data_IF_102518806559
#
_entry.id   IF_102518806559
#
_cell.length_a   1.000
_cell.length_b   1.000
_cell.length_c   1.000
_cell.angle_alpha   90.00
_cell.angle_beta   90.00
_cell.angle_gamma   90.00
#
_symmetry.space_group_name_H-M   'P 1'
#
loop_
_entity.id
_entity.type
_entity.pdbx_description
1 polymer ?
#
# COMPACT_ATOMS: atom_id res chain seq x y z
N UNK A 1 20.96 88.35 41.72
CA UNK A 1 20.82 86.83 42.63
C UNK A 1 19.32 86.77 42.19
N UNK A 2 19.34 85.13 41.70
CA UNK A 2 18.42 83.76 41.69
C UNK A 2 18.92 82.54 40.79
N UNK A 3 19.34 81.85 42.11
CA UNK A 3 19.77 80.47 41.46
C UNK A 3 18.78 79.80 40.59
N UNK A 4 18.63 79.17 39.62
CA UNK A 4 17.91 78.17 39.12
C UNK A 4 18.43 77.26 38.82
N UNK A 5 18.28 75.68 39.92
CA UNK A 5 18.40 74.71 39.66
C UNK A 5 18.24 73.81 38.35
N UNK A 6 18.95 72.85 37.85
CA UNK A 6 18.20 72.22 36.76
C UNK A 6 17.60 71.15 37.92
N UNK A 7 16.04 70.63 37.47
CA UNK A 7 15.49 69.21 37.85
C UNK A 7 15.12 68.86 36.33
N UNK A 8 16.46 67.97 35.51
CA UNK A 8 15.95 67.19 34.63
C UNK A 8 16.55 66.07 34.48
N UNK A 9 16.19 65.03 34.89
CA UNK A 9 17.42 63.66 34.74
C UNK A 9 16.59 62.50 35.54
N UNK A 10 15.56 62.09 35.28
CA UNK A 10 14.94 61.23 36.11
C UNK A 10 13.78 60.28 35.62
N UNK A 11 13.00 60.65 34.32
CA UNK A 11 11.85 60.21 34.07
C UNK A 11 12.20 59.29 32.75
N UNK A 12 13.10 59.53 32.06
CA UNK A 12 13.31 58.30 30.18
C UNK A 12 13.84 57.55 30.81
N UNK A 13 14.24 56.58 31.96
CA UNK A 13 15.02 55.28 31.86
C UNK A 13 14.13 54.34 32.40
N UNK A 14 12.63 54.70 32.87
CA UNK A 14 11.96 53.36 33.87
C UNK A 14 10.79 52.88 32.73
N UNK A 15 10.67 53.89 31.04
CA UNK A 15 10.00 53.10 30.18
C UNK A 15 10.76 52.47 29.25
N UNK A 16 11.91 52.84 29.48
CA UNK A 16 13.13 51.74 28.34
C UNK A 16 13.14 50.14 29.13
N UNK A 17 13.46 50.72 30.47
CA UNK A 17 13.53 49.27 31.09
C UNK A 17 12.25 48.28 30.68
N UNK A 18 11.14 49.10 30.76
CA UNK A 18 10.01 48.13 31.30
C UNK A 18 9.97 47.44 29.40
N UNK A 19 10.22 48.10 28.67
CA UNK A 19 10.09 47.93 27.26
C UNK A 19 11.54 46.48 26.68
N UNK A 20 12.51 47.04 27.46
CA UNK A 20 13.12 45.85 27.91
C UNK A 20 13.24 44.59 28.14
N UNK A 21 12.51 44.88 29.20
CA UNK A 21 11.78 43.24 30.09
C UNK A 21 10.70 42.65 29.52
N UNK A 22 9.73 43.33 28.59
CA UNK A 22 8.69 43.14 27.81
C UNK A 22 9.53 41.95 26.60
N UNK A 23 10.48 42.62 25.99
CA UNK A 23 11.13 42.13 24.54
C UNK A 23 11.46 40.71 25.21
N UNK A 24 11.79 40.81 26.46
CA UNK A 24 13.01 39.77 26.94
C UNK A 24 12.11 38.62 26.97
N UNK A 25 10.82 39.36 27.70
CA UNK A 25 9.81 37.90 27.38
C UNK A 25 9.22 37.29 26.46
N UNK A 26 8.93 38.02 25.43
CA UNK A 26 8.21 37.72 24.50
C UNK A 26 9.54 37.03 23.43
N UNK A 27 10.89 36.92 23.77
CA UNK A 27 12.22 36.17 23.51
C UNK A 27 12.14 34.62 23.80
N UNK A 28 11.36 34.56 25.16
CA UNK A 28 11.55 33.21 26.19
C UNK A 28 10.16 32.31 25.30
N UNK A 29 9.38 32.66 24.29
CA UNK A 29 8.38 32.32 24.15
C UNK A 29 8.77 31.33 22.87
N UNK A 30 9.99 31.49 22.42
CA UNK A 30 11.11 30.69 21.59
C UNK A 30 10.73 29.14 21.72
N UNK A 31 10.27 28.09 21.33
CA UNK A 31 10.14 26.69 21.73
C UNK A 31 10.65 26.17 22.38
N UNK A 32 9.64 25.50 22.87
CA UNK A 32 9.88 24.53 23.95
C UNK A 32 10.40 23.18 22.43
N UNK A 33 11.36 23.21 22.12
CA UNK A 33 11.87 22.08 21.22
C UNK A 33 11.54 20.70 22.41
N UNK A 34 9.96 20.00 21.75
CA UNK A 34 9.37 18.57 22.24
C UNK A 34 10.42 17.67 22.36
N UNK A 35 11.18 17.64 23.57
CA UNK A 35 11.88 16.45 23.84
C UNK A 35 11.30 15.37 23.82
N UNK A 36 10.51 14.87 22.45
CA UNK A 36 11.04 13.40 22.06
C UNK A 36 10.28 12.72 22.52
N UNK A 37 9.09 12.50 23.94
CA UNK A 37 8.07 11.60 23.96
C UNK A 37 6.76 11.72 22.79
N UNK A 38 6.59 10.29 22.43
CA UNK A 38 5.31 10.20 21.52
C UNK A 38 4.20 10.22 22.30
N UNK A 39 4.06 9.51 23.51
CA UNK A 39 3.43 9.11 24.57
C UNK A 39 2.05 10.50 25.03
N UNK A 40 0.83 10.42 24.93
CA UNK A 40 0.05 11.40 24.84
C UNK A 40 -0.59 12.29 24.16
N UNK A 41 0.50 11.89 22.86
CA UNK A 41 -0.11 12.84 21.36
C UNK A 41 -1.19 12.55 20.73
N UNK A 42 -1.54 12.56 20.21
CA UNK A 42 -2.93 12.35 18.68
C UNK A 42 -1.53 12.28 17.46
N UNK A 43 -1.66 11.23 16.69
CA UNK A 43 -0.50 11.24 15.85
C UNK A 43 -1.65 11.44 14.26
N UNK A 44 -1.87 12.56 13.67
CA UNK A 44 -2.69 12.08 12.37
C UNK A 44 -1.59 11.53 11.37
N UNK A 45 -1.76 10.48 10.63
CA UNK A 45 -1.39 9.29 10.04
C UNK A 45 -2.25 8.97 8.89
N UNK A 46 -1.47 9.55 7.59
CA UNK A 46 -2.06 8.99 6.74
C UNK A 46 -2.45 7.52 6.01
N UNK A 47 -2.97 7.40 5.08
CA UNK A 47 -3.44 5.34 5.23
C UNK A 47 -3.84 5.67 3.46
N UNK A 48 -3.59 4.87 3.02
CA UNK A 48 -4.27 4.69 1.51
C UNK A 48 -5.70 3.97 1.73
N UNK A 49 -6.78 5.28 1.21
CA UNK A 49 -8.03 4.59 0.86
C UNK A 49 -8.98 3.79 0.26
N UNK A 50 -8.22 3.39 -0.60
CA UNK A 50 -8.60 1.81 -1.07
C UNK A 50 -7.52 0.99 -1.78
N UNK A 51 -6.21 -0.01 -0.71
CA UNK A 51 -5.40 -1.09 -0.70
C UNK A 51 -6.08 -1.77 -0.14
N UNK A 52 -6.77 -2.88 0.21
CA UNK A 52 -7.36 -3.83 0.56
C UNK A 52 -6.12 -4.76 0.93
N UNK A 53 -5.45 -5.78 1.04
CA UNK A 53 -6.38 -6.05 2.64
C UNK A 53 -5.25 -4.94 3.69
N UNK A 54 -3.96 -3.87 3.23
CA UNK A 54 -3.74 -3.43 4.09
C UNK A 54 -4.60 -2.37 4.94
N UNK A 55 -4.88 -1.37 3.76
CA UNK A 55 -5.77 0.25 4.89
C UNK A 55 -6.93 0.44 3.70
N UNK A 56 -8.13 0.92 3.52
CA UNK A 56 -9.20 0.99 2.87
C UNK A 56 -10.25 1.47 3.61
N UNK A 57 -11.31 1.66 3.41
CA UNK A 57 -12.39 2.63 4.01
C UNK A 57 -13.44 1.76 3.97
N UNK A 58 -14.07 0.84 5.18
CA UNK A 58 -15.29 0.02 4.77
C UNK A 58 -16.61 1.17 4.41
N UNK A 59 -17.49 0.20 4.67
CA UNK A 59 -19.05 0.24 4.03
C UNK A 59 -19.63 2.09 4.86
N UNK A 60 -19.46 1.85 6.21
CA UNK A 60 -19.24 2.89 6.97
C UNK A 60 -18.63 4.48 6.62
N UNK A 61 -17.39 3.67 5.81
CA UNK A 61 -16.70 4.90 5.23
C UNK A 61 -15.39 5.09 6.75
N UNK A 62 -15.21 4.00 7.53
CA UNK A 62 -14.13 4.27 8.63
C UNK A 62 -12.96 3.47 7.97
N UNK A 63 -11.83 3.97 8.50
CA UNK A 63 -10.10 3.06 8.12
C UNK A 63 -10.33 1.78 8.82
N UNK A 64 -10.25 0.55 7.86
CA UNK A 64 -9.93 -0.11 8.23
C UNK A 64 -8.91 -1.43 7.77
N UNK A 65 -8.58 -2.41 8.12
CA UNK A 65 -7.29 -3.39 7.32
C UNK A 65 -6.22 -3.26 8.22
N UNK A 66 -4.90 -4.28 7.90
CA UNK A 66 -4.24 -4.67 7.98
C UNK A 66 -3.01 -3.40 9.01
N UNK A 67 -2.97 -2.46 8.59
CA UNK A 67 -1.92 -1.64 8.70
C UNK A 67 -2.84 -0.78 9.63
N UNK A 68 -4.03 -0.62 10.09
CA UNK A 68 -4.93 0.35 10.63
C UNK A 68 -4.80 -0.45 12.12
N UNK A 69 -4.95 -1.55 12.08
CA UNK A 69 -5.25 -2.37 13.36
C UNK A 69 -3.46 -2.36 13.84
N UNK A 70 -3.37 -2.62 12.75
CA UNK A 70 -1.43 -2.74 13.23
C UNK A 70 -1.28 -1.45 14.32
N UNK A 71 -1.12 -0.32 13.60
CA UNK A 71 -0.59 0.91 13.91
C UNK A 71 -1.72 1.31 15.58
N UNK A 72 -3.27 0.99 15.53
CA UNK A 72 -3.52 0.98 16.98
C UNK A 72 -3.12 0.22 18.02
N UNK A 73 -2.83 -1.01 17.33
CA UNK A 73 -2.26 -1.79 18.51
C UNK A 73 -0.65 -1.46 19.71
N UNK A 74 0.08 -0.43 18.14
CA UNK A 74 1.00 -0.44 18.50
C UNK A 74 1.15 0.96 19.83
N UNK A 75 0.25 1.83 18.72
CA UNK A 75 -0.49 3.39 19.71
C UNK A 75 -0.45 2.94 21.24
N UNK A 76 -1.71 2.34 21.25
CA UNK A 76 -1.92 1.83 22.57
C UNK A 76 -0.98 1.41 23.16
N UNK A 77 0.05 0.39 22.82
CA UNK A 77 1.13 -0.03 24.10
C UNK A 77 2.31 1.21 23.73
N UNK A 78 2.30 2.10 23.26
CA UNK A 78 3.28 3.16 22.78
C UNK A 78 2.78 4.43 23.68
N UNK A 79 1.30 4.45 24.07
CA UNK A 79 0.76 5.37 24.94
C UNK A 79 0.49 6.66 24.14
N UNK A 80 -0.26 6.65 22.80
CA UNK A 80 -0.09 7.99 21.54
C UNK A 80 -1.43 7.32 21.30
N UNK A 81 -1.83 8.62 20.23
CA UNK A 81 -3.15 8.07 19.49
C UNK A 81 -3.23 8.23 18.09
N UNK A 82 -4.06 7.65 16.92
CA UNK A 82 -4.25 7.71 16.21
C UNK A 82 -5.02 8.30 15.48
N UNK A 83 -5.45 9.39 14.53
CA UNK A 83 -6.13 10.23 13.78
C UNK A 83 -5.47 10.00 12.18
N UNK A 84 -6.55 9.05 11.72
CA UNK A 84 -6.37 8.62 10.33
C UNK A 84 -6.60 9.68 9.16
N UNK A 85 -6.37 9.74 7.77
CA UNK A 85 -5.95 10.49 7.00
C UNK A 85 -6.22 9.78 5.66
N UNK A 86 -7.73 9.52 5.18
CA UNK A 86 -7.32 8.76 4.00
C UNK A 86 -7.06 9.63 2.73
N UNK A 87 -6.64 9.20 1.98
CA UNK A 87 -5.86 9.74 0.37
C UNK A 87 -5.24 8.52 -0.27
N UNK A 88 -5.21 8.80 -1.21
CA UNK A 88 -4.49 8.17 -2.30
C UNK A 88 -2.84 7.65 -2.03
N UNK A 89 -1.92 7.05 -2.67
CA UNK A 89 -0.41 7.16 -2.63
C UNK A 89 0.08 8.20 -3.17
N UNK A 90 -0.10 9.02 -4.18
CA UNK A 90 0.72 10.48 -4.00
C UNK A 90 0.63 11.17 -3.60
N UNK A 91 -1.02 11.32 -2.88
CA UNK A 91 -1.32 12.67 -2.05
C UNK A 91 -0.44 12.20 -0.42
N UNK A 92 -0.57 10.99 -0.24
CA UNK A 92 0.44 10.21 1.08
C UNK A 92 1.88 10.83 1.21
N UNK A 93 2.58 10.60 -0.07
CA UNK A 93 3.91 11.14 0.14
C UNK A 93 3.95 12.58 -0.09
N UNK A 94 3.08 13.08 -1.09
CA UNK A 94 3.25 15.11 -0.63
C UNK A 94 3.25 15.32 0.61
N UNK A 95 1.86 14.90 1.24
CA UNK A 95 1.34 15.44 2.62
C UNK A 95 2.47 14.81 3.86
N UNK A 96 3.12 13.98 3.94
CA UNK A 96 4.04 13.33 4.48
C UNK A 96 5.46 14.47 4.40
N UNK A 97 5.43 14.85 3.22
CA UNK A 97 6.91 15.24 2.98
C UNK A 97 7.05 17.00 3.48
N UNK A 98 5.53 17.47 3.34
CA UNK A 98 5.22 18.79 3.60
C UNK A 98 5.05 18.98 5.24
N UNK A 99 4.41 17.43 5.70
CA UNK A 99 4.22 17.96 7.05
C UNK A 99 2.49 17.87 7.50
N UNK A 100 1.78 17.66 6.75
CA UNK A 100 0.31 18.35 6.64
C UNK A 100 0.17 16.67 7.70
N UNK A 101 0.87 15.69 7.47
CA UNK A 101 0.72 14.08 8.44
C UNK A 101 1.86 13.75 8.74
N UNK A 102 2.20 13.43 9.90
CA UNK A 102 3.17 12.68 10.70
C UNK A 102 3.87 11.81 9.73
N UNK A 103 3.31 11.29 9.42
CA UNK A 103 3.53 9.80 8.28
C UNK A 103 2.27 9.03 7.71
N UNK A 104 2.52 7.57 6.84
CA UNK A 104 1.77 7.48 6.47
C UNK A 104 2.05 5.95 6.43
N UNK A 105 0.61 4.65 6.02
CA UNK A 105 1.04 3.12 5.99
C UNK A 105 -0.11 2.94 4.96
N UNK A 106 -0.22 1.68 4.49
CA UNK A 106 -1.02 1.25 3.75
C UNK A 106 -0.75 0.73 2.58
N UNK A 107 0.39 0.11 2.66
CA UNK A 107 0.80 -1.28 1.81
C UNK A 107 2.01 -0.64 1.70
N UNK A 108 2.49 0.20 2.48
CA UNK A 108 3.81 1.30 1.81
C UNK A 108 5.10 0.40 1.67
N UNK A 109 5.74 0.00 -0.25
CA UNK A 109 6.97 -0.16 0.21
C UNK A 109 7.90 0.71 0.57
N UNK A 110 8.95 -0.04 1.29
CA UNK A 110 10.33 0.87 1.71
C UNK A 110 11.09 0.95 0.28
N UNK A 111 11.53 1.65 0.02
CA UNK A 111 12.39 2.28 -1.14
C UNK A 111 13.00 3.59 -0.91
N UNK A 112 14.36 3.51 -1.82
CA UNK A 112 15.30 4.69 -1.65
C UNK A 112 14.39 5.55 -2.30
N UNK A 113 14.25 6.84 -1.55
CA UNK A 113 13.82 7.88 -1.58
C UNK A 113 14.37 9.10 -0.47
N UNK A 114 14.66 10.41 -1.23
CA UNK A 114 15.81 11.49 -0.89
C UNK A 114 15.13 12.36 0.42
N UNK A 115 13.38 12.05 0.17
CA UNK A 115 12.70 13.31 1.51
C UNK A 115 12.08 12.41 2.18
N UNK A 116 11.86 10.76 2.47
CA UNK A 116 10.83 10.21 2.77
C UNK A 116 12.19 9.28 3.81
N UNK A 117 12.06 8.74 5.20
CA UNK A 117 12.74 7.51 6.12
C UNK A 117 11.10 6.72 5.86
N UNK A 118 11.79 5.56 6.33
CA UNK A 118 11.10 4.41 6.73
C UNK A 118 11.33 3.51 7.60
N UNK A 119 10.44 2.66 8.26
CA UNK A 119 10.95 2.00 9.42
C UNK A 119 11.34 0.74 8.95
N UNK A 120 12.21 -0.14 9.43
CA UNK A 120 11.90 -1.61 9.96
C UNK A 120 10.65 -2.02 9.23
N UNK A 121 11.01 -3.12 8.27
CA UNK A 121 9.68 -3.65 7.43
C UNK A 121 8.79 -4.58 8.56
N UNK A 122 7.94 -4.73 8.71
CA UNK A 122 6.85 -5.66 9.12
C UNK A 122 6.32 -6.41 8.26
N UNK A 123 6.57 -6.50 7.02
CA UNK A 123 6.08 -7.46 6.40
C UNK A 123 6.38 -7.70 5.28
N UNK A 124 6.67 -8.49 4.25
CA UNK A 124 6.77 -8.24 2.31
C UNK A 124 5.68 -9.52 1.90
N UNK A 125 5.97 -9.14 0.73
CA UNK A 125 5.09 -9.83 -0.44
C UNK A 125 5.73 -9.56 -1.80
N UNK A 126 5.51 -10.71 -2.63
CA UNK A 126 5.73 -10.22 -3.93
C UNK A 126 4.93 -8.91 -4.73
N UNK A 127 5.52 -8.61 -6.17
CA UNK A 127 4.27 -8.38 -6.96
C UNK A 127 3.99 -9.39 -7.95
N UNK A 128 2.71 -8.90 -8.34
CA UNK A 128 1.86 -10.06 -9.14
C UNK A 128 1.19 -9.02 -10.35
N UNK A 129 0.95 -9.66 -11.86
CA UNK A 129 0.39 -9.57 -12.75
C UNK A 129 -1.22 -10.48 -12.69
N UNK A 130 -2.54 -9.63 -12.60
CA UNK A 130 -3.65 -10.30 -12.77
C UNK A 130 -4.11 -10.28 -14.35
N UNK A 131 -4.66 -11.25 -14.45
CA UNK A 131 -4.89 -11.86 -16.35
C UNK A 131 -5.70 -12.26 -16.45
N UNK A 132 -6.81 -12.43 -17.44
CA UNK A 132 -7.99 -13.43 -17.88
C UNK A 132 -7.23 -14.44 -19.14
N UNK A 133 -7.39 -16.01 -18.59
CA UNK A 133 -7.22 -17.14 -19.80
C UNK A 133 -7.73 -17.04 -20.25
N UNK A 134 -7.19 -16.88 -22.00
CA UNK A 134 -8.24 -17.92 -23.15
C UNK A 134 -8.47 -18.49 -22.71
N UNK A 135 -9.36 -19.59 -22.57
CA UNK A 135 -9.56 -20.98 -22.66
C UNK A 135 -9.00 -21.52 -24.66
N UNK A 136 -9.13 -20.90 -24.83
CA UNK A 136 -8.05 -21.34 -26.26
C UNK A 136 -6.75 -21.46 -26.46
N UNK A 137 -5.88 -20.70 -25.62
CA UNK A 137 -4.02 -21.37 -25.64
C UNK A 137 -4.17 -22.50 -24.69
N UNK A 138 -5.10 -23.36 -24.49
CA UNK A 138 -4.88 -24.55 -23.60
C UNK A 138 -4.67 -25.82 -24.70
N UNK A 139 -5.29 -25.77 -26.46
CA UNK A 139 -5.24 -26.73 -27.63
C UNK A 139 -3.86 -26.54 -28.22
N UNK A 140 -2.69 -25.38 -27.90
CA UNK A 140 -1.54 -25.00 -28.73
C UNK A 140 -1.10 -26.43 -28.25
N UNK A 141 -0.54 -26.65 -27.07
CA UNK A 141 0.51 -27.33 -26.33
C UNK A 141 0.07 -28.79 -26.55
N UNK A 142 -0.92 -29.60 -26.41
CA UNK A 142 -1.85 -31.05 -26.82
C UNK A 142 -1.00 -31.75 -27.91
N UNK A 143 -1.07 -30.70 -29.25
CA UNK A 143 -0.49 -31.64 -30.77
C UNK A 143 0.68 -31.83 -31.35
N UNK A 144 1.83 -31.81 -30.29
CA UNK A 144 2.84 -32.08 -30.57
C UNK A 144 3.63 -33.28 -29.14
N UNK A 145 2.78 -34.66 -29.41
CA UNK A 145 3.88 -35.85 -29.58
C UNK A 145 2.61 -37.31 -29.93
N UNK A 146 2.90 -37.31 -31.28
CA UNK A 146 1.76 -38.67 -31.71
C UNK A 146 3.19 -39.06 -32.80
N UNK A 147 3.81 -40.01 -31.84
CA UNK A 147 4.50 -41.24 -32.84
C UNK A 147 5.45 -41.40 -31.98
N UNK A 148 5.99 -42.46 -32.06
CA UNK A 148 6.51 -43.88 -31.98
C UNK A 148 6.36 -45.00 -30.41
N UNK A 149 5.57 -45.77 -31.10
CA UNK A 149 5.86 -47.02 -29.50
C UNK A 149 6.97 -47.86 -29.99
N UNK A 150 7.29 -48.28 -28.80
CA UNK A 150 8.03 -49.72 -28.33
C UNK A 150 7.89 -50.12 -27.05
N UNK A 151 7.64 -51.31 -26.96
CA UNK A 151 7.00 -51.84 -25.29
C UNK A 151 8.64 -52.48 -25.15
N UNK A 152 8.29 -51.85 -23.51
CA UNK A 152 8.86 -53.11 -23.11
C UNK A 152 8.78 -53.10 -20.91
N UNK A 153 8.24 -54.32 -20.36
CA UNK A 153 7.59 -54.26 -18.98
C UNK A 153 8.30 -53.88 -17.94
N UNK A 154 7.32 -53.83 -16.53
CA UNK A 154 7.40 -54.03 -15.18
C UNK A 154 8.27 -52.88 -14.68
N UNK A 155 7.66 -52.21 -13.92
CA UNK A 155 7.70 -52.11 -12.59
C UNK A 155 6.85 -51.06 -11.78
N UNK A 156 6.58 -51.53 -10.47
CA UNK A 156 5.61 -49.93 -9.83
C UNK A 156 6.40 -49.31 -9.59
N UNK A 157 6.87 -48.30 -9.46
CA UNK A 157 7.47 -46.79 -8.09
C UNK A 157 5.92 -46.05 -8.34
N UNK A 158 6.03 -46.32 -7.57
CA UNK A 158 4.78 -45.23 -6.37
C UNK A 158 5.64 -43.53 -6.92
N UNK A 159 5.13 -42.93 -7.82
CA UNK A 159 6.05 -41.43 -8.25
C UNK A 159 4.47 -40.61 -7.39
N UNK A 160 5.06 -40.09 -6.42
CA UNK A 160 4.45 -38.32 -5.95
C UNK A 160 4.55 -37.72 -6.73
N UNK A 161 3.07 -37.69 -7.06
CA UNK A 161 2.63 -36.11 -8.05
C UNK A 161 3.00 -34.94 -7.54
N UNK A 162 4.41 -34.55 -7.72
CA UNK A 162 4.76 -33.20 -8.19
C UNK A 162 4.37 -32.44 -8.99
N UNK A 163 2.95 -31.97 -8.91
CA UNK A 163 3.37 -31.23 -9.84
C UNK A 163 3.90 -30.15 -10.28
N UNK A 164 5.16 -29.82 -10.45
CA UNK A 164 5.80 -28.49 -10.58
C UNK A 164 5.26 -28.60 -12.48
N UNK A 165 4.41 -27.56 -12.93
CA UNK A 165 3.88 -26.76 -13.88
C UNK A 165 4.84 -25.59 -13.36
N UNK A 166 6.10 -25.67 -14.40
CA UNK A 166 6.89 -24.06 -14.18
C UNK A 166 5.75 -23.50 -14.83
N UNK A 167 5.01 -22.34 -14.23
CA UNK A 167 4.26 -21.28 -14.75
C UNK A 167 5.50 -20.39 -15.22
N UNK A 168 5.18 -20.36 -16.85
CA UNK A 168 6.05 -19.65 -17.90
C UNK A 168 5.43 -18.25 -17.65
N UNK A 169 6.37 -17.38 -17.12
CA UNK A 169 6.07 -15.98 -17.50
C UNK A 169 5.45 -15.35 -18.43
N UNK A 170 3.86 -14.72 -18.28
CA UNK A 170 2.95 -14.22 -19.79
C UNK A 170 4.04 -13.49 -20.41
N UNK A 171 4.20 -13.64 -22.00
CA UNK A 171 4.84 -12.25 -22.29
C UNK A 171 4.37 -11.10 -22.43
N UNK A 172 5.32 -10.18 -22.06
CA UNK A 172 5.09 -8.70 -21.71
C UNK A 172 4.71 -7.74 -22.60
N UNK A 173 5.94 -7.97 -23.93
CA UNK A 173 5.79 -6.93 -25.30
C UNK A 173 4.49 -7.02 -25.92
N UNK A 174 4.44 -5.77 -26.27
CA UNK A 174 3.46 -4.89 -26.56
C UNK A 174 2.18 -4.75 -25.82
N UNK A 175 2.00 -5.82 -24.28
CA UNK A 175 0.80 -5.50 -23.76
C UNK A 175 0.94 -4.48 -22.99
N UNK A 176 -0.34 -3.71 -22.15
CA UNK A 176 -0.72 -3.02 -21.50
C UNK A 176 -1.02 -3.30 -20.19
N UNK A 177 -0.24 -2.85 -19.13
CA UNK A 177 -0.27 -3.28 -17.52
C UNK A 177 -1.27 -2.19 -17.09
N UNK A 178 -2.76 -2.48 -16.47
CA UNK A 178 -2.72 -1.27 -15.10
C UNK A 178 -2.01 -1.12 -14.11
N UNK A 179 -1.76 0.15 -14.11
CA UNK A 179 -1.18 0.56 -12.30
C UNK A 179 -1.81 1.66 -11.90
N UNK A 180 -1.47 1.65 -10.48
CA UNK A 180 -2.22 2.42 -9.29
C UNK A 180 -0.98 3.67 -9.42
N UNK A 181 -1.75 5.00 -9.77
CA UNK A 181 -0.47 6.40 -9.23
C UNK A 181 -0.03 6.30 -7.92
N UNK A 182 1.17 6.38 -7.70
CA UNK A 182 2.27 6.56 -6.64
C UNK A 182 2.53 5.13 -5.76
N UNK A 183 2.13 4.15 -6.70
CA UNK A 183 2.46 2.83 -5.61
C UNK A 183 3.69 2.20 -6.05
N UNK A 184 4.21 1.48 -5.13
CA UNK A 184 6.02 1.14 -5.59
C UNK A 184 5.43 0.83 -6.87
N UNK A 185 4.36 -0.23 -7.19
CA UNK A 185 4.56 -1.27 -8.52
C UNK A 185 4.34 -0.12 -9.44
N UNK A 186 3.71 0.94 -9.62
CA UNK A 186 4.03 1.63 -10.95
C UNK A 186 5.27 1.93 -11.14
N UNK A 187 5.92 3.05 -10.00
CA UNK A 187 7.64 3.12 -9.78
C UNK A 187 8.38 1.81 -10.21
N UNK A 188 8.15 0.21 -9.84
CA UNK A 188 9.06 -0.26 -10.32
C UNK A 188 8.75 -0.59 -12.19
N UNK A 189 7.26 -0.86 -12.10
CA UNK A 189 7.35 -1.29 -13.83
C UNK A 189 7.96 -0.10 -14.24
N UNK A 190 7.69 1.18 -14.22
CA UNK A 190 8.36 2.21 -14.81
C UNK A 190 9.93 2.21 -15.19
N UNK A 191 10.50 1.24 -14.49
CA UNK A 191 11.53 1.27 -14.33
C UNK A 191 12.05 -0.05 -15.65
N UNK A 192 11.49 -0.54 -15.99
CA UNK A 192 12.22 -1.64 -16.50
C UNK A 192 11.25 -1.60 -18.08
N UNK A 193 9.88 -0.87 -17.92
CA UNK A 193 9.10 -0.94 -19.28
C UNK A 193 9.77 -0.82 -20.93
N UNK A 194 10.85 -0.18 -20.65
CA UNK A 194 11.02 0.53 -22.10
C UNK A 194 11.95 -0.98 -22.57
N UNK A 195 12.81 -1.74 -21.43
CA UNK A 195 13.50 -3.26 -21.87
C UNK A 195 12.58 -4.27 -22.40
N UNK A 196 11.60 -4.25 -21.10
CA UNK A 196 10.30 -5.46 -21.52
C UNK A 196 9.50 -4.82 -22.58
N UNK A 197 9.02 -3.70 -23.27
CA UNK A 197 8.40 -3.37 -24.20
C UNK A 197 6.71 -3.48 -24.16
N UNK A 198 6.50 -3.79 -23.25
CA UNK A 198 5.06 -2.96 -22.32
C UNK A 198 4.72 -1.53 -22.34
N UNK A 199 3.50 -1.07 -22.19
CA UNK A 199 2.76 0.29 -21.88
C UNK A 199 2.34 -0.01 -20.34
N UNK A 200 2.24 1.54 -20.02
CA UNK A 200 1.55 1.41 -18.07
C UNK A 200 0.27 1.89 -18.76
N UNK A 201 -0.71 1.75 -18.22
CA UNK A 201 -1.90 2.26 -18.24
C UNK A 201 -1.75 2.70 -16.42
N UNK A 202 -2.16 4.10 -16.19
CA UNK A 202 -2.23 4.77 -14.77
C UNK A 202 -3.42 5.39 -14.29
N UNK A 203 -4.13 4.83 -13.63
CA UNK A 203 -5.06 4.94 -12.72
C UNK A 203 -5.08 5.10 -11.56
N UNK A 204 -6.23 6.41 -10.68
CA UNK A 204 -6.13 6.69 -9.09
C UNK A 204 -6.32 5.69 -8.10
N UNK A 205 -7.04 4.84 -8.19
CA UNK A 205 -8.02 3.76 -6.84
C UNK A 205 -8.06 2.25 -8.03
N UNK A 206 -7.69 1.60 -6.87
CA UNK A 206 -7.88 -0.44 -6.97
C UNK A 206 -9.13 -0.40 -7.91
N UNK A 207 -10.55 0.55 -6.90
CA UNK A 207 -11.70 -0.21 -8.03
C UNK A 207 -11.60 0.81 -9.77
N UNK A 208 -10.70 1.55 -9.81
CA UNK A 208 -10.45 1.72 -11.45
C UNK A 208 -9.72 0.89 -12.65
N UNK A 209 -8.49 0.48 -11.39
CA UNK A 209 -8.25 -1.30 -12.07
C UNK A 209 -8.94 -1.97 -12.56
N UNK A 210 -9.65 -2.69 -11.68
CA UNK A 210 -10.69 -3.61 -11.88
C UNK A 210 -11.66 -2.89 -13.12
N UNK A 211 -12.33 -2.31 -12.89
CA UNK A 211 -12.94 -1.21 -14.15
C UNK A 211 -12.76 -1.53 -15.51
N UNK A 212 -11.38 -0.97 -15.99
CA UNK A 212 -10.84 -0.55 -16.46
C UNK A 212 -10.49 -1.81 -17.37
N UNK A 213 -9.58 -3.10 -16.73
CA UNK A 213 -9.45 -4.25 -17.12
C UNK A 213 -10.69 -5.11 -17.48
N UNK A 214 -11.86 -4.99 -16.79
CA UNK A 214 -13.21 -5.41 -17.29
C UNK A 214 -13.93 -4.47 -18.12
N UNK A 215 -13.62 -3.75 -18.60
CA UNK A 215 -13.44 -2.88 -20.04
C UNK A 215 -12.72 -3.50 -20.94
N UNK A 216 -11.67 -3.72 -20.61
CA UNK A 216 -10.77 -4.69 -21.66
C UNK A 216 -9.80 -4.17 -22.29
N UNK A 217 -9.32 -2.69 -21.37
CA UNK A 217 -8.39 -0.98 -21.41
C UNK A 217 -7.15 -1.72 -21.34
N UNK A 218 -7.00 -2.65 -20.52
CA UNK A 218 -5.11 -3.31 -19.87
C UNK A 218 -5.24 -5.27 -20.50
N UNK A 219 -4.46 -5.44 -20.23
CA UNK A 219 -4.27 -6.81 -21.04
C UNK A 219 -4.01 -7.74 -19.06
N UNK A 220 -3.14 -6.41 -17.99
CA UNK A 220 -2.94 -7.31 -16.85
C UNK A 220 -3.52 -5.83 -16.08
N UNK A 221 -3.66 -6.50 -15.15
CA UNK A 221 -3.27 -5.27 -13.44
C UNK A 221 -2.42 -5.67 -13.02
N UNK A 222 -1.08 -5.00 -12.26
CA UNK A 222 -0.39 -4.98 -11.57
C UNK A 222 0.03 -4.75 -10.24
N UNK A 223 -0.03 -5.62 -9.06
CA UNK A 223 -0.64 -4.90 -7.88
C UNK A 223 0.46 -5.86 -6.94
N UNK A 224 0.70 -5.44 -5.76
CA UNK A 224 0.95 -6.62 -4.74
C UNK A 224 0.38 -7.70 -5.23
N UNK A 225 0.66 -9.13 -4.80
CA UNK A 225 0.03 -10.63 -4.59
C UNK A 225 -1.07 -10.39 -3.61
N UNK A 226 -1.01 -9.67 -2.47
CA UNK A 226 -2.38 -9.63 -1.20
C UNK A 226 -3.15 -8.63 -1.82
N UNK A 227 -3.48 -7.88 -2.35
CA UNK A 227 -4.26 -6.60 -3.24
C UNK A 227 -4.72 -7.52 -4.24
N UNK A 228 -4.06 -8.31 -5.01
CA UNK A 228 -4.20 -8.76 -6.33
C UNK A 228 -5.16 -10.18 -5.83
N UNK A 229 -5.22 -10.48 -5.01
CA UNK A 229 -6.14 -11.84 -4.09
C UNK A 229 -6.94 -11.26 -3.97
N UNK A 230 -7.18 -9.70 -3.14
CA UNK A 230 -8.22 -9.43 -2.91
C UNK A 230 -9.18 -9.06 -3.94
N UNK A 231 -9.08 -8.47 -4.31
CA UNK A 231 -9.54 -7.72 -6.28
C UNK A 231 -9.76 -9.08 -7.14
N UNK A 232 -9.21 -10.14 -7.15
CA UNK A 232 -9.67 -11.53 -7.70
C UNK A 232 -11.20 -11.83 -7.02
N UNK A 233 -10.97 -11.80 -5.92
CA UNK A 233 -12.37 -11.82 -4.74
C UNK A 233 -13.65 -11.02 -4.65
N UNK A 234 -13.43 -9.79 -5.42
CA UNK A 234 -14.30 -8.46 -5.65
C UNK A 234 -14.77 -8.93 -7.51
N UNK A 235 -13.90 -8.95 -8.57
CA UNK A 235 -14.17 -9.33 -9.63
C UNK A 235 -15.32 -10.71 -9.62
N UNK A 236 -16.36 -9.97 -10.39
CA UNK A 236 -17.59 -10.93 -10.59
C UNK A 236 -17.69 -12.29 -11.36
N UNK A 237 -17.90 -13.54 -10.73
CA UNK A 237 -17.61 -14.61 -11.25
C UNK A 237 -19.27 -14.49 -12.05
N UNK A 238 -18.89 -14.80 -13.02
CA UNK A 238 -20.02 -15.08 -13.75
C UNK A 238 -20.38 -16.70 -14.40
N UNK A 239 -21.35 -17.11 -13.66
CA UNK A 239 -21.99 -18.62 -14.05
C UNK A 239 -21.52 -19.01 -15.48
N UNK A 240 -21.57 -19.87 -15.92
CA UNK A 240 -21.97 -20.84 -17.39
C UNK A 240 -23.47 -20.69 -18.08
N UNK A 241 -24.35 -19.24 -17.62
CA UNK A 241 -25.18 -19.29 -18.04
C UNK A 241 -25.19 -17.48 -18.09
N UNK A 242 -23.55 -17.11 -18.32
CA UNK A 242 -23.61 -15.68 -18.16
C UNK A 242 -24.65 -14.58 -17.22
N UNK A 243 -24.65 -15.42 -16.47
CA UNK A 243 -25.40 -14.32 -15.00
C UNK A 243 -24.53 -13.96 -13.51
N UNK A 244 -24.01 -12.63 -13.75
CA UNK A 244 -23.49 -12.55 -12.00
C UNK A 244 -24.09 -13.17 -11.32
N UNK A 245 -23.32 -13.99 -10.07
CA UNK A 245 -23.76 -14.36 -9.05
C UNK A 245 -24.14 -13.03 -8.23
N UNK A 246 -25.28 -12.75 -7.58
CA UNK A 246 -25.92 -11.67 -7.22
C UNK A 246 -25.11 -10.63 -5.72
N UNK A 247 -23.74 -10.33 -6.13
CA UNK A 247 -23.13 -9.91 -5.57
C UNK A 247 -22.19 -8.81 -5.87
N UNK A 248 -22.73 -7.52 -6.38
CA UNK A 248 -21.62 -6.52 -6.45
C UNK A 248 -21.21 -5.91 -4.70
N UNK A 249 -20.55 -5.76 -4.68
CA UNK A 249 -20.04 -4.59 -3.40
C UNK A 249 -20.96 -3.60 -4.03
N UNK A 250 -21.71 -2.70 -2.71
CA UNK A 250 -22.42 -1.33 -2.79
C UNK A 250 -21.34 0.18 -3.80
N UNK A 251 -20.66 -0.35 -3.84
CA UNK A 251 -19.80 0.62 -4.07
C UNK A 251 -19.07 0.93 -5.02
N UNK A 252 -19.52 -0.73 -6.05
CA UNK A 252 -19.44 -0.81 -7.51
C UNK A 252 -20.98 -0.66 -8.06
N UNK A 253 -22.01 0.06 -7.56
CA UNK A 253 -23.26 -0.23 -8.02
C UNK A 253 -23.41 1.08 -8.77
N UNK A 254 -22.48 1.70 -9.81
CA UNK A 254 -22.25 2.53 -10.80
C UNK A 254 -21.51 1.28 -12.18
N UNK A 255 -21.80 0.09 -11.58
CA UNK A 255 -21.21 -0.81 -12.52
C UNK A 255 -22.77 -1.67 -13.23
N UNK A 256 -23.86 -0.84 -12.39
CA UNK A 256 -25.22 -1.26 -12.98
C UNK A 256 -25.75 -0.87 -14.10
N UNK A 257 -25.17 0.08 -14.71
CA UNK A 257 -25.09 0.52 -16.01
C UNK A 257 -24.23 -0.30 -16.75
N UNK A 258 -23.44 -1.08 -16.74
CA UNK A 258 -22.44 -2.21 -17.38
C UNK A 258 -23.15 -2.93 -18.00
N UNK A 259 -23.70 -2.61 -19.00
CA UNK A 259 -24.57 -3.73 -20.25
C UNK A 259 -23.66 -4.70 -20.75
N UNK A 260 -23.96 -5.70 -19.46
CA UNK A 260 -22.72 -6.79 -20.24
C UNK A 260 -22.97 -7.41 -21.45
N UNK A 261 -24.23 -7.53 -21.67
CA UNK A 261 -24.34 -7.93 -23.72
C UNK A 261 -24.64 -7.05 -24.42
N UNK A 262 -23.45 -5.68 -24.09
CA UNK A 262 -23.14 -4.89 -25.16
C UNK A 262 -22.09 -4.89 -25.57
N UNK A 263 -20.91 -5.66 -25.34
CA UNK A 263 -19.41 -5.46 -25.56
C UNK A 263 -18.63 -6.77 -25.60
N UNK A 264 -18.57 -7.75 -26.78
CA UNK A 264 -17.80 -8.13 -27.53
C UNK A 264 -16.03 -8.43 -26.73
N UNK A 265 -16.03 -7.45 -25.66
CA UNK A 265 -14.03 -7.01 -25.09
C UNK A 265 -14.90 -7.43 -23.63
N UNK A 266 -15.97 -7.53 -22.99
CA UNK A 266 -15.87 -7.68 -21.71
C UNK A 266 -15.06 -9.16 -21.28
N UNK A 267 -14.35 -9.00 -20.27
CA UNK A 267 -13.52 -10.04 -19.62
C UNK A 267 -14.53 -10.27 -18.50
N UNK A 268 -15.33 -9.91 -18.64
CA UNK A 268 -16.26 -10.51 -17.35
C UNK A 268 -16.52 -12.39 -17.79
N UNK A 269 -16.77 -13.14 -16.55
CA UNK A 269 -15.99 -14.86 -17.22
C UNK A 269 -15.12 -15.57 -17.53
N UNK A 270 -14.30 -14.62 -17.65
CA UNK A 270 -12.77 -15.37 -17.81
C UNK A 270 -12.46 -16.08 -16.93
N UNK A 271 -11.64 -16.91 -16.79
CA UNK A 271 -10.63 -17.51 -15.86
C UNK A 271 -9.62 -16.64 -15.38
N UNK A 272 -9.30 -16.18 -14.15
CA UNK A 272 -8.74 -15.04 -13.94
C UNK A 272 -7.61 -16.01 -12.77
N UNK A 273 -6.20 -15.79 -13.27
CA UNK A 273 -4.87 -15.66 -13.15
C UNK A 273 -4.34 -14.81 -12.45
N UNK A 274 -3.44 -15.32 -11.30
CA UNK A 274 -2.28 -14.71 -10.90
C UNK A 274 -1.00 -14.81 -11.05
N UNK A 275 -0.23 -14.42 -11.79
CA UNK A 275 1.59 -14.75 -12.09
C UNK A 275 1.96 -13.81 -10.93
N UNK A 276 3.13 -14.62 -10.27
CA UNK A 276 4.24 -13.82 -9.21
C UNK A 276 5.32 -13.49 -10.05
N UNK A 277 5.48 -12.44 -9.74
CA UNK A 277 6.94 -11.78 -10.60
C UNK A 277 8.07 -12.46 -9.41
N UNK A 278 8.25 -12.56 -8.59
CA UNK A 278 9.06 -12.63 -7.69
C UNK A 278 10.14 -11.78 -7.08
N UNK A 279 9.36 -10.42 -7.76
CA UNK A 279 10.16 -9.18 -7.07
C UNK A 279 9.60 -8.90 -5.48
N UNK A 280 10.43 -8.93 -4.66
CA UNK A 280 9.82 -9.00 -2.97
C UNK A 280 9.75 -7.14 -2.81
N UNK A 281 8.90 -7.28 -2.44
CA UNK A 281 8.43 -5.85 -1.36
C UNK A 281 8.43 -5.70 -0.11
N UNK A 282 8.73 -4.55 0.51
CA UNK A 282 8.78 -4.95 1.90
C UNK A 282 8.16 -3.71 2.50
N UNK A 283 7.32 -3.92 3.73
CA UNK A 283 6.38 -2.75 3.86
C UNK A 283 6.76 -2.47 5.06
N UNK A 284 7.01 -1.09 5.22
CA UNK A 284 6.97 0.38 6.41
C UNK A 284 6.11 1.18 6.32
N UNK A 285 6.20 1.90 8.19
CA UNK A 285 5.89 2.99 8.00
C UNK A 285 6.65 4.19 7.53
N UNK A 286 6.54 5.34 6.59
CA UNK A 286 6.59 6.07 6.07
C UNK A 286 6.61 7.53 6.91
N UNK A 287 7.66 8.17 7.12
CA UNK A 287 7.75 9.79 7.64
C UNK A 287 8.73 10.50 6.71
N UNK A 288 9.15 12.03 7.10
CA UNK A 288 9.57 12.73 6.20
C UNK A 288 11.16 12.50 6.88
N UNK A 289 12.04 13.18 5.89
CA UNK A 289 13.35 12.53 6.18
C UNK A 289 13.85 13.33 7.11
N UNK A 290 14.61 12.29 8.50
CA UNK A 290 15.20 13.04 9.25
C UNK A 290 13.84 13.73 10.54
N UNK A 291 12.65 13.66 9.58
CA UNK A 291 11.32 13.90 11.15
C UNK A 291 10.83 13.14 11.70
N UNK A 292 10.14 13.11 12.79
CA UNK A 292 9.51 12.19 13.33
C UNK A 292 10.05 10.61 14.11
N UNK A 293 11.46 10.86 14.58
CA UNK A 293 11.97 9.61 14.78
C UNK A 293 11.55 8.80 15.81
N UNK A 294 10.70 9.67 16.56
CA UNK A 294 9.88 9.46 17.73
C UNK A 294 8.84 8.32 17.94
N UNK A 295 8.06 8.56 16.31
CA UNK A 295 7.52 7.73 15.73
C UNK A 295 7.86 6.52 14.99
N UNK A 296 8.77 6.50 14.74
CA UNK A 296 9.40 5.27 13.84
C UNK A 296 9.93 4.79 15.16
N UNK A 297 10.60 4.83 16.11
CA UNK A 297 11.08 4.18 17.14
C UNK A 297 9.77 3.58 17.67
N UNK A 298 8.69 4.28 18.37
CA UNK A 298 7.81 3.35 19.04
C UNK A 298 7.19 2.36 17.83
N UNK A 299 6.96 2.79 16.70
CA UNK A 299 6.71 1.52 15.51
C UNK A 299 7.65 0.64 15.94
N UNK A 300 8.76 0.41 15.62
CA UNK A 300 9.75 -0.39 15.70
C UNK A 300 9.50 -1.16 16.98
N UNK A 301 9.81 -0.59 18.51
CA UNK A 301 9.40 -1.22 19.59
C UNK A 301 8.20 -1.87 20.12
N UNK A 302 6.99 -1.56 19.36
CA UNK A 302 5.50 -1.79 19.36
C UNK A 302 5.27 -3.26 18.57
N UNK A 303 5.97 -3.44 17.23
CA UNK A 303 5.68 -4.09 16.39
C UNK A 303 6.32 -5.45 16.97
N UNK A 304 7.95 -5.19 17.51
CA UNK A 304 9.14 -6.18 18.42
C UNK A 304 7.98 -6.60 19.33
N UNK A 305 7.27 -6.53 20.02
CA UNK A 305 6.56 -6.59 21.18
C UNK A 305 5.63 -7.66 20.38
N UNK A 306 4.55 -7.11 19.28
CA UNK A 306 3.40 -8.06 19.25
C UNK A 306 4.27 -9.50 18.30
N UNK A 307 5.21 -8.72 17.99
CA UNK A 307 6.36 -10.30 17.36
C UNK A 307 6.47 -11.68 18.91
N UNK A 308 6.81 -10.48 19.26
CA UNK A 308 7.23 -11.72 20.63
C UNK A 308 5.93 -12.32 21.37
N UNK A 309 4.81 -11.82 21.32
CA UNK A 309 3.50 -12.18 22.19
C UNK A 309 2.86 -13.09 20.84
N UNK A 310 3.04 -13.30 19.69
CA UNK A 310 2.01 -13.67 19.02
C UNK A 310 0.76 -13.03 18.09
N UNK A 311 0.74 -11.48 18.31
CA UNK A 311 0.09 -10.65 18.55
C UNK A 311 -0.28 -10.48 16.73
N UNK A 312 1.04 -10.52 15.97
CA UNK A 312 1.67 -9.59 14.93
C UNK A 312 0.97 -11.00 13.52
N UNK A 313 1.82 -12.68 14.70
CA UNK A 313 0.86 -13.42 13.90
C UNK A 313 -0.42 -14.06 13.32
N UNK A 314 -1.43 -13.49 14.77
CA UNK A 314 -2.33 -13.43 14.95
C UNK A 314 -3.20 -12.44 14.17
N UNK A 315 -2.41 -11.18 13.80
CA UNK A 315 -3.12 -10.18 12.67
C UNK A 315 -2.76 -10.73 11.14
N UNK A 316 -1.77 -11.05 11.04
CA UNK A 316 -1.42 -11.41 9.60
C UNK A 316 -2.19 -12.80 9.36
N UNK A 317 -2.18 -13.90 10.07
CA UNK A 317 -3.63 -14.77 9.99
C UNK A 317 -4.82 -14.03 9.74
N UNK A 318 -5.40 -13.14 10.41
CA UNK A 318 -6.95 -12.74 10.10
C UNK A 318 -6.93 -11.70 8.84
N UNK A 319 -5.78 -11.35 7.96
CA UNK A 319 -5.78 -11.17 6.71
C UNK A 319 -5.08 -11.82 5.56
N UNK A 320 -4.96 -12.80 6.23
CA UNK A 320 -4.41 -14.15 5.02
C UNK A 320 -2.76 -13.58 4.43
N UNK A 321 -2.25 -12.62 5.24
CA UNK A 321 -1.07 -11.64 5.10
C UNK A 321 0.00 -12.46 5.39
N UNK A 322 1.13 -12.44 4.84
CA UNK A 322 2.77 -12.89 4.90
C UNK A 322 2.20 -14.00 5.21
N UNK A 323 2.04 -15.23 4.75
CA UNK A 323 2.00 -16.85 5.11
C UNK A 323 3.11 -17.16 4.97
N UNK A 324 3.62 -18.07 5.52
CA UNK A 324 5.17 -18.77 6.13
C UNK A 324 5.67 -19.34 5.49
N UNK A 325 5.16 -19.12 3.72
CA UNK A 325 6.19 -19.91 3.00
C UNK A 325 7.31 -18.92 2.13
N UNK A 326 7.43 -17.60 2.90
CA UNK A 326 8.28 -16.80 2.92
C UNK A 326 9.10 -16.33 3.94
N UNK A 327 9.83 -17.37 4.13
CA UNK A 327 10.57 -17.56 5.37
C UNK A 327 12.02 -17.00 4.86
N UNK A 328 12.80 -15.34 4.82
CA UNK A 328 14.30 -15.26 3.91
C UNK A 328 14.92 -16.36 4.98
N UNK A 329 16.20 -17.33 4.76
CA UNK A 329 17.39 -18.11 5.30
C UNK A 329 17.92 -16.89 5.36
#
# INVERSE_FOLDING_TARGET
MHKRAAFFGKLTVLPLFLFVLFFAFALSSCGKKSTGKIQGREIRLGIDRDNAPFSYLDEEKNPAGFDVELIEAIAKREGFTVKFVPMNPSALQSSVVTGTIVGAMGGIEIREEKQLSFSEAYGSSSLGLLYGKDSSETKEQSSVSMGRSSESEDQPSVSEKQSSASEQMPSLQGKSILVKEGSGTAVFLESIRQKEGFSLLVVQENQDLIREWLEGKGDFIAEDLPVLEAMKEEIPKIDETGRTEDYLPPDLLDISEFDVQKEKNSRAGQNIEIFSLKEEQHYGLMVGMGQNKELLRAFVRGLKKMKENGEWEALTKKYSLFSSNSNPQ
#
